data_IF_407273481189
#
_entry.id   IF_407273481189
#
_cell.length_a   1.000
_cell.length_b   1.000
_cell.length_c   1.000
_cell.angle_alpha   90.00
_cell.angle_beta   90.00
_cell.angle_gamma   90.00
#
_symmetry.space_group_name_H-M   'P 1'
#
loop_
_entity.id
_entity.type
_entity.pdbx_description
1 polymer ?
#
# COMPACT_ATOMS: atom_id res chain seq x y z
N UNK A 1 -3.03 -46.50 4.07
CA UNK A 1 -4.26 -46.18 4.17
C UNK A 1 -3.99 -44.79 4.48
N UNK A 2 -2.91 -43.63 4.36
CA UNK A 2 -3.45 -42.37 5.34
C UNK A 2 -2.29 -41.24 4.51
N UNK A 3 -2.67 -40.82 3.61
CA UNK A 3 -2.42 -39.29 2.96
C UNK A 3 -3.06 -38.44 2.09
N UNK A 4 -4.47 -38.28 2.35
CA UNK A 4 -5.43 -37.54 1.60
C UNK A 4 -5.67 -36.93 2.95
N UNK A 5 -5.35 -35.68 3.86
CA UNK A 5 -6.47 -34.84 3.95
C UNK A 5 -5.56 -33.29 4.52
N UNK A 6 -4.73 -33.19 4.60
CA UNK A 6 -4.24 -31.91 4.99
C UNK A 6 -3.68 -30.90 4.04
N UNK A 7 -3.95 -31.25 2.50
CA UNK A 7 -3.51 -30.45 1.51
C UNK A 7 -4.35 -29.17 1.28
N UNK A 8 -5.64 -29.59 2.03
CA UNK A 8 -7.00 -28.18 1.65
C UNK A 8 -6.97 -27.44 2.57
N UNK A 9 -6.84 -28.12 3.88
CA UNK A 9 -6.84 -26.77 5.17
C UNK A 9 -5.43 -25.91 5.00
N UNK A 10 -4.53 -25.93 4.53
CA UNK A 10 -3.04 -25.12 4.09
C UNK A 10 -3.39 -24.65 3.21
N UNK A 11 -3.60 -24.72 1.90
CA UNK A 11 -4.61 -23.75 1.07
C UNK A 11 -5.08 -22.38 1.51
N UNK A 12 -6.60 -23.08 1.86
CA UNK A 12 -7.10 -21.94 2.31
C UNK A 12 -6.76 -21.19 3.24
N UNK A 13 -5.82 -21.67 4.48
CA UNK A 13 -5.45 -20.44 5.28
C UNK A 13 -4.47 -19.58 4.61
N UNK A 14 -3.41 -20.06 4.05
CA UNK A 14 -2.75 -19.65 3.26
C UNK A 14 -3.29 -18.75 2.36
N UNK A 15 -4.38 -18.57 1.58
CA UNK A 15 -5.16 -17.63 0.56
C UNK A 15 -6.23 -16.25 1.27
N UNK A 16 -6.19 -16.77 2.40
CA UNK A 16 -6.92 -16.19 3.76
C UNK A 16 -5.67 -15.08 4.53
N UNK A 17 -4.50 -15.82 4.61
CA UNK A 17 -3.58 -14.81 4.94
C UNK A 17 -3.09 -13.77 4.02
N UNK A 18 -3.09 -14.12 2.61
CA UNK A 18 -2.72 -13.16 1.51
C UNK A 18 -3.86 -12.06 1.74
N UNK A 19 -5.59 -12.69 1.43
CA UNK A 19 -6.01 -11.92 1.68
C UNK A 19 -6.20 -10.75 2.82
N UNK A 20 -5.96 -11.17 4.05
CA UNK A 20 -6.38 -10.67 5.09
C UNK A 20 -4.50 -9.53 4.98
N UNK A 21 -3.82 -9.67 4.35
CA UNK A 21 -2.96 -8.34 4.53
C UNK A 21 -3.38 -7.58 3.03
N UNK A 22 -3.55 -8.08 1.66
CA UNK A 22 -3.98 -7.18 0.34
C UNK A 22 -5.50 -6.42 0.42
N UNK A 23 -6.34 -7.12 1.63
CA UNK A 23 -7.93 -6.95 1.27
C UNK A 23 -7.75 -6.07 2.43
N UNK A 24 -7.69 -6.52 3.79
CA UNK A 24 -8.40 -5.97 4.75
C UNK A 24 -8.93 -6.98 5.64
N UNK A 25 -8.97 -8.50 5.52
CA UNK A 25 -9.75 -9.24 6.22
C UNK A 25 -10.87 -9.63 6.54
N UNK A 26 -11.80 -8.27 5.75
CA UNK A 26 -13.57 -8.23 5.99
C UNK A 26 -13.80 -9.09 4.63
N UNK A 27 -14.69 -9.27 4.62
CA UNK A 27 -16.01 -10.06 3.56
C UNK A 27 -17.77 -10.41 4.48
N UNK A 28 -17.77 -8.50 3.99
CA UNK A 28 -18.89 -8.46 4.00
C UNK A 28 -20.20 -8.99 3.59
N UNK A 29 -20.60 -9.87 3.41
CA UNK A 29 -22.04 -10.22 2.64
C UNK A 29 -23.62 -8.78 2.19
N UNK A 30 -23.75 -9.75 1.76
CA UNK A 30 -25.21 -8.70 1.04
C UNK A 30 -24.72 -7.24 0.37
N UNK A 31 -25.35 -6.26 1.09
CA UNK A 31 -25.43 -4.85 0.19
C UNK A 31 -23.63 -4.29 0.50
N UNK A 32 -23.42 -4.38 1.79
CA UNK A 32 -22.25 -3.56 2.71
C UNK A 32 -20.92 -4.52 1.66
N UNK A 33 -20.89 -5.49 1.14
CA UNK A 33 -19.84 -5.82 0.41
C UNK A 33 -20.22 -5.27 -1.27
N UNK A 34 -21.01 -5.18 -1.58
CA UNK A 34 -21.61 -4.08 -2.71
C UNK A 34 -20.96 -2.64 -3.12
N UNK A 35 -21.15 -2.25 -1.28
CA UNK A 35 -20.44 -0.99 -1.28
C UNK A 35 -18.81 -1.00 -1.68
N UNK A 36 -18.40 -1.91 -0.95
CA UNK A 36 -16.63 -1.56 -1.23
C UNK A 36 -16.40 -1.67 -2.15
N UNK A 37 -17.25 -3.01 -3.29
CA UNK A 37 -17.05 -3.36 -4.51
C UNK A 37 -17.47 -2.05 -4.68
N UNK A 38 -17.93 -1.90 -5.04
CA UNK A 38 -18.71 -0.39 -5.66
C UNK A 38 -17.21 0.68 -5.59
N UNK A 39 -17.23 1.10 -4.40
CA UNK A 39 -15.78 1.83 -3.96
C UNK A 39 -14.95 2.02 -4.95
N UNK A 40 -14.50 0.37 -4.31
CA UNK A 40 -12.92 -0.15 -5.09
C UNK A 40 -12.91 0.40 -6.47
N UNK A 41 -14.13 -0.15 -7.03
CA UNK A 41 -13.97 -0.05 -8.68
C UNK A 41 -13.86 1.54 -9.32
N UNK A 42 -14.68 2.42 -8.29
CA UNK A 42 -14.77 3.86 -8.49
C UNK A 42 -13.71 4.14 -8.59
N UNK A 43 -12.72 4.26 -7.40
CA UNK A 43 -11.51 4.42 -7.01
C UNK A 43 -10.54 3.98 -8.39
N UNK A 44 -10.56 2.33 -8.71
CA UNK A 44 -9.67 2.31 -9.61
C UNK A 44 -9.91 2.59 -11.20
N UNK A 45 -11.15 3.07 -11.54
CA UNK A 45 -11.71 3.89 -12.67
C UNK A 45 -11.42 5.26 -12.60
N UNK A 46 -11.26 5.52 -11.42
CA UNK A 46 -10.92 7.09 -11.42
C UNK A 46 -9.30 6.97 -11.56
N UNK A 47 -9.01 6.33 -10.61
CA UNK A 47 -7.25 6.71 -10.66
C UNK A 47 -6.64 6.18 -12.17
N UNK A 48 -8.03 5.26 -12.92
CA UNK A 48 -7.27 5.25 -14.60
C UNK A 48 -7.51 6.42 -15.46
N UNK A 49 -9.01 7.02 -15.38
CA UNK A 49 -9.19 8.36 -15.93
C UNK A 49 -7.61 9.37 -15.46
N UNK A 50 -7.94 9.65 -14.40
CA UNK A 50 -6.87 10.91 -14.26
C UNK A 50 -5.55 10.40 -14.92
N UNK A 51 -5.47 9.21 -15.18
CA UNK A 51 -3.81 8.97 -15.13
C UNK A 51 -4.05 8.32 -17.34
N UNK A 52 -4.76 8.86 -17.96
CA UNK A 52 -5.06 8.93 -18.99
C UNK A 52 -5.56 10.18 -19.77
N UNK A 53 -5.36 10.44 -21.29
CA UNK A 53 -5.15 11.56 -21.81
C UNK A 53 -6.97 11.84 -22.18
N UNK A 54 -7.63 10.90 -21.68
CA UNK A 54 -9.19 11.27 -21.89
C UNK A 54 -10.13 12.34 -21.49
N UNK A 55 -9.54 12.84 -20.15
CA UNK A 55 -10.02 13.94 -19.89
C UNK A 55 -10.05 15.01 -20.33
N UNK A 56 -8.86 15.75 -20.83
CA UNK A 56 -8.11 16.73 -21.63
C UNK A 56 -8.75 16.35 -23.43
N UNK A 57 -9.00 15.35 -23.78
CA UNK A 57 -9.59 14.98 -25.04
C UNK A 57 -10.69 15.34 -25.16
N UNK A 58 -11.60 14.96 -23.99
CA UNK A 58 -12.82 15.35 -23.48
C UNK A 58 -13.42 17.04 -23.16
N UNK A 59 -12.31 17.47 -22.38
CA UNK A 59 -12.71 18.69 -21.68
C UNK A 59 -13.28 18.51 -20.15
N UNK A 60 -14.09 16.92 -19.86
CA UNK A 60 -14.54 17.21 -18.51
C UNK A 60 -13.72 16.42 -17.77
N UNK A 61 -13.81 16.74 -16.26
CA UNK A 61 -13.13 15.61 -15.68
C UNK A 61 -11.71 15.86 -15.55
N UNK A 62 -11.40 17.03 -15.71
CA UNK A 62 -9.91 17.87 -15.39
C UNK A 62 -9.81 18.17 -14.08
N UNK A 63 -8.92 16.93 -13.74
CA UNK A 63 -8.57 17.36 -12.22
C UNK A 63 -7.43 17.83 -11.50
N UNK A 64 -7.07 18.98 -11.04
CA UNK A 64 -5.46 19.13 -11.18
C UNK A 64 -5.04 18.26 -9.65
N UNK A 65 -3.08 18.66 -9.27
CA UNK A 65 -2.84 17.41 -8.46
C UNK A 65 -3.88 17.72 -6.99
N UNK A 66 -3.90 18.92 -6.55
CA UNK A 66 -4.83 18.08 -5.14
C UNK A 66 -6.00 18.23 -5.04
N UNK A 67 -6.99 18.20 -6.25
CA UNK A 67 -8.07 17.92 -6.17
C UNK A 67 -8.12 15.95 -6.23
N UNK A 68 -6.92 15.20 -7.31
CA UNK A 68 -6.72 14.29 -7.14
C UNK A 68 -6.52 13.76 -5.86
N UNK A 69 -5.08 14.02 -5.49
CA UNK A 69 -4.70 13.79 -4.40
C UNK A 69 -6.24 13.79 -3.09
N UNK A 70 -6.99 14.74 -3.12
CA UNK A 70 -7.75 14.86 -1.98
C UNK A 70 -8.88 13.18 -2.41
N UNK A 71 -9.21 13.54 -3.45
CA UNK A 71 -10.25 11.89 -3.96
C UNK A 71 -9.53 11.03 -3.51
N UNK A 72 -8.17 10.76 -3.87
CA UNK A 72 -7.93 9.64 -3.38
C UNK A 72 -7.78 9.15 -2.21
N UNK A 73 -7.04 10.21 -1.27
CA UNK A 73 -7.46 10.04 -0.06
C UNK A 73 -9.05 10.03 0.75
N UNK A 74 -9.50 10.26 0.42
CA UNK A 74 -10.93 10.04 0.60
C UNK A 74 -11.50 9.06 0.45
N UNK A 75 -11.05 7.93 -0.76
CA UNK A 75 -11.59 6.85 -0.98
C UNK A 75 -10.23 5.96 -0.49
N UNK A 76 -9.49 5.87 -0.29
CA UNK A 76 -8.27 5.39 0.63
C UNK A 76 -9.10 5.00 2.13
N UNK A 77 -9.17 6.20 2.82
CA UNK A 77 -9.56 6.14 4.17
C UNK A 77 -11.19 5.75 4.32
N UNK A 78 -11.91 5.83 3.44
CA UNK A 78 -13.11 5.30 3.43
C UNK A 78 -13.20 3.42 3.31
N UNK A 79 -12.36 2.78 2.38
CA UNK A 79 -11.67 1.45 2.09
C UNK A 79 -11.12 1.49 3.20
N UNK A 80 -10.29 1.67 4.25
CA UNK A 80 -9.33 1.31 5.20
C UNK A 80 -10.29 1.02 6.10
N UNK A 81 -11.65 1.96 6.18
CA UNK A 81 -12.25 1.74 7.71
C UNK A 81 -13.70 0.80 7.61
N UNK A 82 -14.04 0.26 5.84
CA UNK A 82 -14.81 -0.76 6.29
C UNK A 82 -13.80 -2.03 5.98
N UNK A 83 -13.33 -2.01 4.92
CA UNK A 83 -12.20 -3.16 4.76
C UNK A 83 -11.15 -3.74 5.97
N UNK A 84 -10.68 -2.62 6.60
CA UNK A 84 -10.17 -3.48 7.61
C UNK A 84 -10.56 -3.28 9.17
N UNK A 85 -10.55 -4.44 9.72
CA UNK A 85 -11.23 -4.89 11.32
C UNK A 85 -10.34 -3.53 11.94
N UNK A 86 -11.27 -3.44 13.64
CA UNK A 86 -10.18 -2.27 14.21
C UNK A 86 -9.33 -3.27 15.08
N UNK A 87 -9.44 -4.15 15.30
CA UNK A 87 -8.96 -5.23 16.02
C UNK A 87 -9.05 -6.82 15.45
N UNK A 88 -8.45 -7.83 15.87
CA UNK A 88 -8.20 -9.08 15.57
C UNK A 88 -9.47 -10.34 15.99
N UNK A 89 -10.17 -9.31 17.21
CA UNK A 89 -11.54 -10.05 17.44
C UNK A 89 -12.72 -9.31 17.00
N UNK A 90 -12.49 -7.97 16.14
CA UNK A 90 -13.19 -7.40 15.18
C UNK A 90 -14.03 -8.66 14.50
N UNK A 91 -15.37 -7.99 14.68
CA UNK A 91 -16.28 -8.30 12.88
C UNK A 91 -15.69 -8.39 11.89
N UNK A 92 -15.45 -10.36 10.92
CA UNK A 92 -15.43 -10.13 9.70
C UNK A 92 -16.24 -10.07 8.14
N UNK A 93 -17.60 -10.04 8.98
CA UNK A 93 -19.04 -10.30 7.85
C UNK A 93 -19.48 -9.75 7.85
N UNK A 94 -19.77 -8.87 8.85
CA UNK A 94 -20.11 -7.40 8.54
C UNK A 94 -19.43 -6.07 8.86
N UNK A 95 -19.99 -4.86 8.95
CA UNK A 95 -19.09 -3.79 8.86
C UNK A 95 -20.03 -2.84 10.00
N UNK A 96 -19.19 -2.75 11.46
CA UNK A 96 -19.77 -2.46 12.71
C UNK A 96 -20.03 -0.54 12.14
N UNK A 97 -21.65 -0.21 12.71
CA UNK A 97 -21.70 1.07 12.36
C UNK A 97 -20.48 2.13 12.80
N UNK A 98 -19.70 2.10 13.88
CA UNK A 98 -18.50 2.49 14.37
C UNK A 98 -17.37 2.92 13.11
N UNK A 99 -17.50 1.75 12.60
CA UNK A 99 -16.50 1.68 11.58
C UNK A 99 -17.22 2.91 9.94
N UNK A 100 -18.75 2.85 9.43
CA UNK A 100 -19.18 3.11 9.04
C UNK A 100 -19.47 4.86 8.92
N UNK A 101 -19.51 5.01 10.56
CA UNK A 101 -19.53 6.63 10.96
C UNK A 101 -17.57 7.18 10.77
N UNK A 102 -16.90 6.34 11.01
CA UNK A 102 -14.78 6.60 10.85
C UNK A 102 -15.09 6.36 9.24
N UNK A 103 -15.60 5.90 8.49
CA UNK A 103 -15.26 5.72 6.63
C UNK A 103 -15.74 7.01 6.44
N UNK A 104 -17.25 7.64 7.11
CA UNK A 104 -17.47 8.99 6.10
C UNK A 104 -17.26 9.99 7.06
N UNK A 105 -16.72 10.22 7.82
CA UNK A 105 -15.97 11.27 8.61
C UNK A 105 -14.56 11.79 7.95
N UNK A 106 -13.82 9.93 8.02
CA UNK A 106 -12.51 10.06 7.03
C UNK A 106 -12.43 10.81 5.94
N UNK A 107 -13.63 10.03 4.72
CA UNK A 107 -14.02 10.44 3.38
C UNK A 107 -13.86 11.95 3.75
N UNK A 108 -14.64 12.48 4.22
CA UNK A 108 -15.10 13.96 4.21
C UNK A 108 -14.36 14.77 4.43
N UNK A 109 -13.19 14.52 5.61
CA UNK A 109 -12.08 15.29 6.08
C UNK A 109 -10.91 15.04 4.87
N UNK A 110 -11.01 14.02 4.50
CA UNK A 110 -9.99 14.02 3.13
C UNK A 110 -10.27 15.24 1.81
N UNK A 111 -11.97 14.19 1.25
CA UNK A 111 -12.25 15.63 0.77
C UNK A 111 -12.85 16.86 0.60
N UNK A 112 -12.32 17.42 2.18
CA UNK A 112 -12.73 18.78 2.80
C UNK A 112 -12.41 19.59 1.64
N UNK A 113 -10.82 19.10 1.57
CA UNK A 113 -9.93 20.66 0.64
C UNK A 113 -10.37 20.34 -0.99
N UNK A 114 -11.20 19.13 -0.97
CA UNK A 114 -11.77 19.78 -2.42
C UNK A 114 -13.19 20.15 -3.05
N UNK A 115 -13.69 19.98 -1.87
CA UNK A 115 -15.57 20.24 -1.68
C UNK A 115 -15.13 22.03 -1.82
N UNK A 116 -14.28 22.22 -0.74
CA UNK A 116 -14.38 23.80 0.26
C UNK A 116 -12.90 24.48 -0.95
N UNK A 117 -12.16 24.33 -2.27
CA UNK A 117 -10.93 24.49 -2.13
C UNK A 117 -10.75 26.01 -2.94
N UNK A 118 -11.90 26.85 -2.86
CA UNK A 118 -12.19 27.70 -3.40
C UNK A 118 -12.00 28.73 -1.91
N UNK A 119 -13.25 28.79 -1.03
CA UNK A 119 -12.97 29.25 0.58
C UNK A 119 -11.55 29.09 0.92
N UNK A 120 -10.73 28.14 0.97
CA UNK A 120 -9.60 27.89 1.77
C UNK A 120 -8.34 28.65 0.93
N UNK A 121 -8.72 28.49 -0.33
CA UNK A 121 -7.69 29.32 -1.16
C UNK A 121 -7.88 30.86 -1.12
N UNK A 122 -9.00 31.38 -0.54
CA UNK A 122 -9.28 32.70 -0.66
C UNK A 122 -8.71 32.93 0.97
N UNK A 123 -8.16 32.21 2.01
CA UNK A 123 -8.19 32.60 3.51
C UNK A 123 -6.83 31.87 3.29
N UNK A 124 -5.62 31.77 2.65
CA UNK A 124 -4.50 31.45 2.65
C UNK A 124 -3.56 32.09 4.08
N UNK A 125 -3.55 30.76 5.26
CA UNK A 125 -2.88 31.26 6.01
C UNK A 125 -3.67 31.68 7.09
N UNK A 126 -4.91 31.75 7.21
CA UNK A 126 -6.10 31.68 7.96
C UNK A 126 -6.83 30.86 8.02
N UNK A 127 -6.96 29.74 8.55
CA UNK A 127 -7.88 28.81 8.75
C UNK A 127 -9.32 29.51 10.12
N UNK A 128 -9.99 28.93 9.42
CA UNK A 128 -11.38 29.38 10.23
C UNK A 128 -11.81 28.07 11.26
N UNK A 129 -12.96 27.70 12.62
CA UNK A 129 -12.67 26.73 13.30
C UNK A 129 -13.25 25.50 12.70
N UNK A 130 -13.45 25.23 11.83
CA UNK A 130 -14.19 24.24 10.89
C UNK A 130 -12.52 23.54 10.63
N UNK A 131 -12.08 24.39 9.53
CA UNK A 131 -11.00 23.87 9.14
C UNK A 131 -9.81 22.99 10.10
N UNK A 132 -10.09 23.96 11.41
CA UNK A 132 -9.32 23.17 12.60
C UNK A 132 -10.02 21.79 12.98
N UNK A 133 -10.87 21.80 13.05
CA UNK A 133 -12.23 20.54 13.40
C UNK A 133 -11.71 19.66 12.45
N UNK A 134 -11.71 19.66 11.01
CA UNK A 134 -11.72 18.73 10.30
C UNK A 134 -10.27 18.34 9.76
N UNK A 135 -9.04 19.28 10.09
CA UNK A 135 -8.00 18.52 10.43
C UNK A 135 -7.80 17.41 11.22
N UNK A 136 -7.99 18.17 12.21
CA UNK A 136 -7.28 17.27 13.54
C UNK A 136 -8.57 15.93 13.41
N UNK A 137 -9.48 15.78 13.18
CA UNK A 137 -10.26 14.88 13.23
C UNK A 137 -9.72 13.23 12.04
N UNK A 138 -9.17 14.87 11.04
CA UNK A 138 -9.12 13.83 9.68
C UNK A 138 -7.58 13.36 9.98
N UNK A 139 -6.54 13.79 10.75
CA UNK A 139 -5.46 13.30 11.29
C UNK A 139 -5.29 12.33 11.86
N UNK A 140 -6.78 12.43 13.30
CA UNK A 140 -6.77 11.35 13.74
C UNK A 140 -7.60 10.10 13.38
N UNK A 141 -7.93 10.27 12.34
CA UNK A 141 -8.68 9.14 11.59
C UNK A 141 -7.57 8.40 10.86
N UNK A 142 -6.87 9.63 10.05
CA UNK A 142 -5.45 8.68 9.18
C UNK A 142 -4.60 7.78 9.71
N UNK A 143 -4.06 8.20 11.26
CA UNK A 143 -3.35 7.71 12.45
C UNK A 143 -4.16 6.43 12.88
N UNK A 144 -5.29 6.23 12.60
CA UNK A 144 -6.00 4.99 13.49
C UNK A 144 -6.17 3.84 12.02
N UNK A 145 -6.62 4.52 10.74
CA UNK A 145 -6.64 3.89 9.49
C UNK A 145 -5.24 3.04 9.31
N UNK A 146 -4.09 3.98 9.25
CA UNK A 146 -2.90 3.62 9.34
C UNK A 146 -2.39 2.71 10.10
N UNK A 147 -2.78 2.42 11.62
CA UNK A 147 -2.84 1.72 12.49
C UNK A 147 -4.06 -0.08 12.09
N UNK A 148 -5.19 0.08 11.74
CA UNK A 148 -5.44 -0.94 11.02
C UNK A 148 -5.23 -1.18 10.06
N UNK A 149 -4.50 -0.40 9.13
CA UNK A 149 -4.05 -1.03 7.38
C UNK A 149 -2.80 -2.05 7.38
N UNK A 150 -1.71 -0.82 8.17
CA UNK A 150 -0.33 -1.14 8.79
C UNK A 150 0.11 -1.61 9.65
N UNK A 151 -0.70 -1.56 10.79
CA UNK A 151 -0.02 -1.97 11.97
C UNK A 151 0.61 -0.94 12.91
N UNK A 152 0.50 -1.23 14.16
CA UNK A 152 0.97 -0.31 15.22
C UNK A 152 1.85 0.30 15.13
N UNK A 153 3.11 -0.10 14.82
CA UNK A 153 4.40 0.35 14.73
C UNK A 153 4.85 1.91 13.61
N UNK A 154 3.97 1.72 12.29
CA UNK A 154 4.16 3.31 11.93
C UNK A 154 3.17 4.23 12.13
N UNK A 155 1.63 3.87 12.65
CA UNK A 155 1.09 4.74 13.88
C UNK A 155 2.04 5.58 14.78
N UNK A 156 2.91 4.50 15.67
CA UNK A 156 3.83 5.30 16.83
C UNK A 156 4.79 5.98 16.40
N UNK A 157 5.49 5.83 15.59
CA UNK A 157 6.82 6.85 14.62
C UNK A 157 5.63 8.08 14.41
N UNK A 158 4.58 8.01 13.52
CA UNK A 158 3.62 9.07 13.26
C UNK A 158 3.39 9.78 14.49
N UNK A 159 3.01 9.34 15.36
CA UNK A 159 2.59 10.26 16.51
C UNK A 159 4.06 10.58 17.25
N UNK A 160 4.88 10.07 17.10
CA UNK A 160 6.12 10.78 18.16
C UNK A 160 6.47 11.93 17.25
N UNK A 161 6.30 11.60 16.03
CA UNK A 161 6.97 12.73 15.26
C UNK A 161 6.27 14.30 15.45
N UNK A 162 5.02 13.78 15.13
CA UNK A 162 3.55 15.08 15.78
C UNK A 162 3.20 15.53 16.75
N UNK A 163 4.01 14.56 17.64
CA UNK A 163 4.01 15.12 19.45
C UNK A 163 5.87 15.85 19.24
N UNK A 164 6.57 16.05 18.24
CA UNK A 164 7.55 16.87 18.58
C UNK A 164 7.64 17.87 18.03
N UNK A 165 6.82 17.96 17.13
CA UNK A 165 6.31 19.34 16.20
C UNK A 165 5.59 20.15 17.14
N UNK A 166 5.32 19.59 18.19
CA UNK A 166 4.94 21.11 19.16
C UNK A 166 6.03 20.48 20.79
N UNK A 167 6.61 19.94 20.79
CA UNK A 167 7.10 20.09 21.94
C UNK A 167 8.68 20.42 21.93
N UNK A 168 9.02 20.56 20.74
CA UNK A 168 10.20 20.83 20.20
C UNK A 168 11.45 22.02 21.70
N UNK A 169 10.19 23.07 21.93
CA UNK A 169 11.27 23.65 23.02
C UNK A 169 11.61 22.58 23.97
N UNK A 170 11.40 21.63 24.44
CA UNK A 170 11.62 20.81 25.90
C UNK A 170 12.75 19.61 25.35
N UNK A 171 13.46 19.99 24.03
CA UNK A 171 14.08 18.90 23.65
C UNK A 171 15.77 19.21 24.20
N UNK A 172 16.13 17.98 23.64
CA UNK A 172 17.77 18.46 24.09
C UNK A 172 18.43 19.20 22.83
N UNK A 173 19.44 20.21 22.88
CA UNK A 173 20.58 20.44 22.01
C UNK A 173 20.24 20.45 20.76
N UNK A 174 20.49 19.48 19.76
CA UNK A 174 20.41 19.58 18.52
C UNK A 174 19.15 20.00 17.76
N UNK A 175 18.54 18.66 18.36
CA UNK A 175 16.72 18.85 17.89
C UNK A 175 15.99 19.57 18.66
N UNK A 176 16.55 20.67 19.21
CA UNK A 176 15.21 21.62 20.36
C UNK A 176 15.07 22.81 18.71
N UNK A 177 13.98 23.09 18.97
CA UNK A 177 13.09 24.33 17.67
C UNK A 177 12.25 24.98 18.69
N UNK A 178 11.56 26.14 17.94
CA UNK A 178 10.68 27.27 18.90
C UNK A 178 9.12 26.65 19.26
N UNK A 179 9.38 25.32 18.48
CA UNK A 179 7.52 24.59 18.58
C UNK A 179 6.67 24.85 17.75
N UNK A 180 5.79 24.62 17.51
CA UNK A 180 4.77 25.47 16.54
C UNK A 180 3.80 25.20 17.25
N UNK A 181 2.51 25.85 16.75
CA UNK A 181 1.26 26.59 17.48
C UNK A 181 0.14 25.34 16.92
N UNK A 182 -1.26 24.76 17.34
CA UNK A 182 -2.07 24.04 16.61
C UNK A 182 -2.16 25.08 15.20
N UNK A 183 -2.74 26.14 15.30
CA UNK A 183 -2.89 26.57 13.82
C UNK A 183 -1.71 26.75 12.70
N UNK A 184 -0.28 26.31 13.05
CA UNK A 184 0.85 26.00 12.55
C UNK A 184 0.74 24.85 12.10
N UNK A 185 0.53 23.89 12.49
CA UNK A 185 0.53 22.27 12.52
C UNK A 185 -0.81 21.91 11.88
N UNK A 186 -1.92 22.78 11.95
CA UNK A 186 -3.34 22.05 11.12
C UNK A 186 -2.65 23.21 9.79
N UNK A 187 -2.58 23.85 9.40
CA UNK A 187 -2.12 24.44 8.30
C UNK A 187 -1.03 23.54 7.22
N UNK A 188 -0.03 23.47 7.89
CA UNK A 188 1.27 22.50 7.75
C UNK A 188 0.47 20.52 7.33
N UNK A 189 -0.18 20.81 8.33
CA UNK A 189 -0.57 19.29 7.90
C UNK A 189 -0.92 18.49 7.08
N UNK A 190 -2.64 19.93 7.05
CA UNK A 190 -3.70 19.10 6.53
C UNK A 190 -4.36 19.90 5.40
N UNK A 191 -3.82 21.89 5.43
CA UNK A 191 -4.35 22.55 4.79
C UNK A 191 -3.69 22.94 3.47
N UNK A 192 -1.96 22.87 3.65
CA UNK A 192 -1.59 22.78 2.66
C UNK A 192 -0.93 21.38 1.99
N UNK A 193 -0.40 21.41 0.94
CA UNK A 193 0.37 20.42 0.04
C UNK A 193 1.47 19.88 0.27
N UNK A 194 2.24 20.57 2.04
CA UNK A 194 3.50 20.17 2.45
C UNK A 194 3.26 18.98 3.37
N UNK A 195 2.26 18.56 3.95
CA UNK A 195 1.85 17.29 4.74
C UNK A 195 0.97 16.45 4.07
N UNK A 196 0.26 16.09 4.49
CA UNK A 196 -0.79 14.69 4.48
C UNK A 196 -0.60 14.70 2.62
N UNK A 197 -0.89 15.92 2.04
CA UNK A 197 -1.56 15.65 0.81
C UNK A 197 -0.17 16.11 -0.01
N UNK A 198 0.72 16.09 0.51
CA UNK A 198 2.23 16.45 -0.46
C UNK A 198 2.71 15.29 -1.08
N UNK A 199 3.68 15.33 -1.08
CA UNK A 199 4.88 14.68 -2.26
C UNK A 199 4.03 13.11 -2.21
N UNK A 200 4.28 12.36 -1.28
CA UNK A 200 3.89 11.20 -0.90
C UNK A 200 2.69 10.60 -1.29
N UNK A 201 1.48 11.63 -1.08
CA UNK A 201 0.17 11.12 -1.37
C UNK A 201 0.25 11.34 -3.08
N UNK A 202 1.05 12.39 -3.82
CA UNK A 202 1.13 12.13 -5.14
C UNK A 202 1.54 11.30 -5.59
N UNK A 203 2.47 10.92 -5.22
CA UNK A 203 3.38 9.57 -5.79
C UNK A 203 2.35 8.78 -6.05
N UNK A 204 1.91 8.42 -4.91
CA UNK A 204 0.65 7.13 -4.89
C UNK A 204 -0.41 7.29 -5.53
N UNK A 205 -1.10 9.04 -5.58
CA UNK A 205 -1.70 9.23 -6.99
C UNK A 205 -1.88 8.69 -8.37
N UNK A 206 -0.23 9.21 -8.40
CA UNK A 206 -0.29 9.08 -10.26
C UNK A 206 0.51 7.41 -10.67
N UNK A 207 1.57 7.03 -9.60
CA UNK A 207 2.02 5.67 -10.00
C UNK A 207 1.95 4.91 -9.38
N UNK A 208 2.21 4.66 -8.11
CA UNK A 208 1.72 3.44 -7.05
C UNK A 208 0.27 2.64 -6.79
N UNK A 209 -0.79 3.10 -7.34
CA UNK A 209 -1.89 2.63 -6.97
C UNK A 209 -1.93 2.02 -8.74
N UNK A 210 -1.20 2.64 -9.52
CA UNK A 210 -1.39 1.97 -10.84
C UNK A 210 -0.95 0.80 -11.26
N UNK A 211 0.09 0.67 -10.07
CA UNK A 211 1.26 -0.46 -10.56
C UNK A 211 0.10 -1.61 -9.67
N UNK A 212 0.23 -1.44 -8.30
CA UNK A 212 -0.51 -1.96 -7.73
C UNK A 212 -1.81 -2.50 -7.93
N UNK A 213 -2.74 -1.68 -8.80
CA UNK A 213 -4.38 -1.87 -9.44
C UNK A 213 -3.54 -2.83 -11.12
N UNK A 214 -2.57 -2.63 -11.74
CA UNK A 214 -2.37 -3.79 -12.73
C UNK A 214 -1.66 -4.94 -12.17
N UNK A 215 -1.39 -4.76 -11.18
CA UNK A 215 -0.09 -6.10 -10.31
C UNK A 215 -0.95 -7.00 -9.82
N UNK A 216 -2.75 -6.34 -9.26
CA UNK A 216 -3.28 -7.18 -8.60
C UNK A 216 -4.08 -7.71 -9.64
N UNK A 217 -4.21 -7.28 -11.03
CA UNK A 217 -5.03 -7.38 -12.29
C UNK A 217 -4.46 -8.74 -12.69
N UNK A 218 -2.74 -8.63 -12.68
CA UNK A 218 -1.91 -9.32 -13.41
C UNK A 218 -1.94 -10.98 -12.53
N UNK A 219 -1.57 -10.78 -11.27
CA UNK A 219 -1.73 -11.95 -10.62
C UNK A 219 -3.22 -12.67 -10.08
N UNK A 220 -4.84 -11.76 -10.28
CA UNK A 220 -5.29 -12.27 -10.82
C UNK A 220 -5.85 -13.14 -11.97
N UNK A 221 -5.32 -12.62 -12.87
CA UNK A 221 -4.97 -13.39 -14.18
C UNK A 221 -3.94 -14.70 -14.59
N UNK A 222 -3.78 -15.11 -13.44
CA UNK A 222 -2.94 -16.02 -13.30
C UNK A 222 -1.33 -16.05 -13.72
N UNK A 223 -1.20 -14.61 -13.28
CA UNK A 223 0.60 -14.35 -14.14
C UNK A 223 1.40 -15.03 -12.89
N UNK A 224 1.31 -15.38 -11.86
CA UNK A 224 2.02 -16.18 -10.92
C UNK A 224 2.30 -17.77 -11.21
N UNK A 225 1.34 -18.60 -11.72
CA UNK A 225 1.83 -19.37 -12.00
C UNK A 225 2.34 -19.71 -13.50
N UNK A 226 1.92 -18.60 -14.54
CA UNK A 226 2.79 -18.52 -15.34
C UNK A 226 4.73 -18.38 -15.50
N UNK A 227 4.47 -17.28 -14.23
CA UNK A 227 6.05 -17.22 -14.23
C UNK A 227 6.67 -18.29 -13.54
N UNK A 228 6.24 -18.94 -12.38
CA UNK A 228 6.76 -20.36 -12.32
C UNK A 228 7.05 -20.89 -13.48
N UNK A 229 6.01 -21.14 -14.26
CA UNK A 229 6.70 -22.15 -15.52
C UNK A 229 7.42 -21.77 -16.59
N UNK A 230 7.43 -19.99 -16.60
CA UNK A 230 8.83 -19.74 -17.34
C UNK A 230 9.98 -19.64 -16.99
N UNK A 231 10.01 -19.36 -15.51
CA UNK A 231 11.43 -19.76 -15.02
C UNK A 231 11.89 -20.90 -14.98
N UNK A 232 10.56 -22.30 -14.71
CA UNK A 232 11.52 -23.74 -14.73
C UNK A 232 11.74 -24.36 -16.36
N UNK A 233 11.12 -23.92 -17.15
CA UNK A 233 11.51 -23.74 -18.27
C UNK A 233 12.54 -23.13 -18.83
N UNK A 234 12.95 -21.67 -18.49
CA UNK A 234 14.54 -21.47 -18.62
C UNK A 234 15.63 -22.29 -17.55
N UNK A 235 15.38 -21.93 -16.90
CA UNK A 235 16.49 -22.58 -16.04
C UNK A 235 16.43 -24.56 -15.36
N UNK A 236 15.04 -24.57 -15.38
CA UNK A 236 15.39 -25.88 -14.61
C UNK A 236 16.13 -27.03 -15.28
N UNK A 237 16.98 -27.21 -16.85
CA UNK A 237 17.86 -28.19 -16.93
C UNK A 237 19.09 -27.63 -16.69
N UNK A 238 19.56 -26.19 -15.99
CA UNK A 238 20.77 -25.94 -15.17
C UNK A 238 21.29 -26.61 -14.07
N UNK A 239 22.37 -27.05 -14.29
CA UNK A 239 23.04 -27.32 -12.81
C UNK A 239 22.20 -26.54 -11.44
N UNK A 240 21.67 -27.15 -10.54
CA UNK A 240 20.65 -26.14 -9.58
C UNK A 240 19.64 -25.94 -10.08
N UNK A 241 19.08 -26.22 -11.24
CA UNK A 241 18.17 -25.61 -11.68
C UNK A 241 16.92 -25.56 -11.11
N UNK A 242 16.51 -26.37 -10.06
CA UNK A 242 14.91 -26.22 -9.94
C UNK A 242 15.25 -25.06 -8.01
N UNK A 243 16.50 -24.62 -7.80
CA UNK A 243 16.37 -23.70 -6.91
C UNK A 243 16.48 -22.05 -7.63
N UNK A 244 17.32 -22.27 -8.99
CA UNK A 244 17.43 -20.92 -9.88
C UNK A 244 16.47 -20.82 -10.45
N UNK A 245 15.50 -21.75 -10.57
CA UNK A 245 13.98 -21.17 -11.00
C UNK A 245 13.04 -20.68 -10.06
N UNK A 246 13.20 -21.18 -8.95
CA UNK A 246 12.17 -20.63 -7.44
C UNK A 246 13.05 -19.19 -7.79
N UNK A 247 14.13 -18.81 -7.33
CA UNK A 247 15.02 -17.54 -7.45
C UNK A 247 14.30 -17.13 -8.52
N UNK A 248 14.26 -16.80 -9.73
CA UNK A 248 13.55 -15.94 -10.74
C UNK A 248 11.86 -15.89 -10.76
N UNK A 249 11.25 -17.08 -10.66
CA UNK A 249 10.19 -16.87 -10.24
C UNK A 249 9.81 -16.15 -9.48
N UNK A 250 10.52 -15.99 -8.06
CA UNK A 250 9.98 -15.10 -6.76
C UNK A 250 10.02 -13.76 -7.47
N UNK A 251 11.71 -13.54 -7.55
CA UNK A 251 11.63 -12.31 -8.53
C UNK A 251 10.71 -11.75 -9.15
N UNK A 252 10.20 -12.84 -10.14
CA UNK A 252 9.08 -11.63 -11.12
C UNK A 252 7.57 -12.16 -10.26
N UNK A 253 7.76 -12.65 -9.31
CA UNK A 253 6.22 -12.50 -9.13
C UNK A 253 6.17 -11.33 -7.95
N UNK A 254 7.48 -11.18 -7.46
CA UNK A 254 8.28 -9.90 -6.62
C UNK A 254 7.83 -8.83 -7.09
N UNK A 255 7.91 -8.39 -8.65
CA UNK A 255 8.03 -7.23 -9.69
C UNK A 255 6.28 -7.29 -9.28
N UNK A 256 5.24 -7.79 -9.32
CA UNK A 256 3.86 -7.47 -8.81
C UNK A 256 3.73 -7.07 -7.76
N UNK A 257 4.03 -8.01 -6.47
CA UNK A 257 3.49 -7.51 -5.27
C UNK A 257 4.13 -6.78 -4.85
N UNK A 258 5.52 -5.91 -4.70
CA UNK A 258 6.04 -4.95 -3.85
C UNK A 258 6.21 -5.95 -2.74
N UNK A 259 6.12 -7.07 -2.46
CA UNK A 259 5.83 -7.36 -0.90
C UNK A 259 6.70 -8.87 -0.74
N UNK A 260 7.41 -8.62 -0.13
CA UNK A 260 8.30 -9.85 0.50
C UNK A 260 7.33 -11.10 1.09
N UNK A 261 6.70 -10.57 2.10
CA UNK A 261 5.59 -11.93 2.62
C UNK A 261 4.40 -12.36 1.85
N UNK A 262 3.85 -11.23 0.96
CA UNK A 262 2.70 -12.09 -0.06
C UNK A 262 3.56 -13.09 -1.14
N UNK A 263 5.18 -12.49 -1.18
CA UNK A 263 5.74 -13.57 -2.10
C UNK A 263 5.92 -14.51 -1.76
N UNK A 264 6.34 -14.94 -0.37
CA UNK A 264 6.56 -16.38 0.43
C UNK A 264 4.99 -17.04 0.59
N UNK A 265 4.12 -16.14 0.87
CA UNK A 265 2.79 -16.97 0.74
C UNK A 265 2.32 -17.45 -0.50
N UNK A 266 2.83 -17.08 -1.93
CA UNK A 266 2.69 -17.12 -2.88
C UNK A 266 3.27 -18.45 -3.58
N UNK A 267 4.23 -17.84 -3.90
CA UNK A 267 5.22 -18.37 -4.71
C UNK A 267 6.15 -19.70 -3.61
N UNK A 268 6.14 -19.39 -2.60
CA UNK A 268 7.08 -19.72 -1.60
C UNK A 268 5.94 -21.88 -1.63
N UNK A 269 4.95 -21.82 -1.80
CA UNK A 269 3.51 -22.60 -1.85
C UNK A 269 4.04 -23.97 -2.76
N UNK A 270 4.88 -23.46 -4.03
CA UNK A 270 5.00 -24.10 -5.19
C UNK A 270 6.69 -24.51 -5.17
N UNK A 271 7.27 -23.65 -4.92
CA UNK A 271 8.88 -23.70 -4.56
C UNK A 271 9.14 -23.87 -3.81
N UNK A 272 8.83 -24.26 -2.82
CA UNK A 272 9.18 -24.98 -1.43
C UNK A 272 9.78 -26.28 -1.74
N UNK A 273 8.35 -26.91 -1.69
CA UNK A 273 7.70 -28.63 -1.87
C UNK A 273 8.70 -29.14 -3.44
N UNK A 274 8.89 -28.36 -4.37
CA UNK A 274 9.60 -28.46 -5.43
C UNK A 274 11.21 -28.88 -5.58
N UNK A 275 11.68 -27.67 -4.80
CA UNK A 275 13.25 -27.62 -4.13
C UNK A 275 13.33 -28.89 -3.68
N UNK A 276 12.59 -29.26 -2.59
CA UNK A 276 12.54 -30.71 -1.73
C UNK A 276 12.61 -31.27 -2.80
N UNK A 277 11.67 -31.92 -3.76
CA UNK A 277 11.78 -32.93 -4.53
C UNK A 277 12.85 -32.92 -5.35
N UNK A 278 13.77 -32.47 -5.89
CA UNK A 278 15.03 -31.56 -6.04
C UNK A 278 16.14 -32.47 -5.07
N UNK A 279 16.06 -32.53 -3.81
CA UNK A 279 16.53 -33.31 -3.36
C UNK A 279 17.43 -31.89 -2.52
N UNK A 280 16.67 -31.22 -2.14
CA UNK A 280 17.41 -29.91 -1.12
C UNK A 280 16.60 -29.78 0.34
N UNK A 281 17.55 -29.79 1.51
CA UNK A 281 17.02 -30.09 2.53
C UNK A 281 15.85 -28.96 3.09
N UNK A 282 14.63 -29.12 3.58
CA UNK A 282 13.64 -28.29 3.82
C UNK A 282 14.01 -26.62 4.41
N UNK A 283 15.52 -27.10 5.22
CA UNK A 283 15.90 -25.27 5.80
C UNK A 283 16.40 -24.86 4.76
N UNK A 284 16.97 -25.50 3.82
CA UNK A 284 17.71 -24.58 2.49
C UNK A 284 16.97 -24.03 1.46
N UNK A 285 15.70 -25.17 1.08
CA UNK A 285 14.79 -24.61 0.36
C UNK A 285 13.75 -23.51 0.74
N UNK A 286 13.49 -23.20 2.46
CA UNK A 286 13.11 -22.29 2.99
C UNK A 286 13.87 -20.78 3.31
N UNK A 287 15.31 -21.31 3.39
CA UNK A 287 16.06 -20.18 3.09
C UNK A 287 16.40 -19.14 2.00
N UNK A 288 16.13 -20.12 1.17
CA UNK A 288 16.18 -19.66 -0.71
C UNK A 288 14.91 -18.50 -0.84
N UNK A 289 13.73 -19.61 -0.86
CA UNK A 289 12.20 -18.58 -0.89
C UNK A 289 12.44 -17.45 -0.07
N UNK A 290 13.19 -17.13 1.22
CA UNK A 290 12.82 -16.32 2.00
C UNK A 290 13.95 -15.45 1.19
N UNK A 291 14.68 -16.04 0.74
CA UNK A 291 16.20 -14.75 0.26
C UNK A 291 15.39 -14.01 -0.69
N UNK A 292 14.78 -14.87 -1.91
CA UNK A 292 14.65 -14.61 -3.26
C UNK A 292 13.20 -13.93 -2.91
N UNK A 293 12.30 -13.96 -2.21
CA UNK A 293 11.15 -12.92 -1.64
C UNK A 293 11.47 -11.48 -1.78
N UNK A 294 12.72 -11.16 -0.66
CA UNK A 294 13.02 -10.07 -0.20
C UNK A 294 13.55 -9.55 -2.07
N UNK A 295 13.56 -9.89 -3.05
CA UNK A 295 13.60 -9.36 -4.01
C UNK A 295 12.17 -8.69 -4.74
N UNK A 296 11.61 -9.10 -4.39
CA UNK A 296 10.49 -8.33 -4.65
C UNK A 296 10.00 -6.93 -4.18
N UNK A 297 10.98 -6.48 -3.12
CA UNK A 297 10.55 -5.32 -2.56
C UNK A 297 11.83 -4.08 -2.96
N UNK A 298 12.70 -4.35 -3.86
CA UNK A 298 13.60 -4.11 -4.39
C UNK A 298 13.53 -3.75 -6.43
N UNK A 299 13.40 -4.86 -6.93
CA UNK A 299 13.20 -4.46 -8.29
C UNK A 299 12.54 -3.76 -8.26
N UNK A 300 12.28 -2.98 -9.55
CA UNK A 300 11.08 -2.11 -10.01
C UNK A 300 9.90 -3.15 -11.14
N UNK A 301 8.77 -2.45 -10.99
CA UNK A 301 8.06 -1.57 -11.18
C UNK A 301 7.65 -1.56 -9.43
N UNK A 302 7.05 -2.46 -9.03
CA UNK A 302 6.24 -1.83 -7.32
C UNK A 302 7.06 -1.87 -6.70
N UNK A 303 8.36 -2.29 -6.35
CA UNK A 303 8.76 -1.98 -5.18
C UNK A 303 8.35 -2.74 -3.52
N UNK A 304 8.90 -2.30 -2.92
CA UNK A 304 8.54 -2.15 -1.40
C UNK A 304 8.02 -0.59 -0.97
N UNK A 305 7.31 -0.36 -0.15
CA UNK A 305 7.38 0.94 0.61
C UNK A 305 8.52 2.27 0.78
N UNK A 306 9.60 1.57 0.84
CA UNK A 306 10.72 2.76 1.29
C UNK A 306 11.19 3.32 0.20
N UNK A 307 10.62 2.93 -1.24
CA UNK A 307 10.88 3.39 -2.46
C UNK A 307 10.51 4.61 -2.90
N UNK A 308 9.06 4.63 -2.03
CA UNK A 308 8.36 5.90 -2.37
C UNK A 308 8.46 6.51 -1.33
N UNK A 309 9.32 6.09 -0.12
CA UNK A 309 9.87 7.59 0.92
C UNK A 309 11.05 7.85 0.39
N UNK A 310 11.60 7.31 -0.53
CA UNK A 310 12.97 7.82 -0.80
C UNK A 310 12.42 8.87 -2.36
N UNK A 311 11.70 8.86 -2.41
CA UNK A 311 11.14 9.34 -3.58
C UNK A 311 10.56 10.75 -3.05
N UNK A 312 9.90 10.78 -2.19
CA UNK A 312 9.48 11.57 -0.82
C UNK A 312 10.58 12.57 -1.00
N UNK A 313 11.73 11.94 -0.01
CA UNK A 313 13.22 12.70 0.66
C UNK A 313 13.76 13.17 -0.46
N UNK A 314 14.06 12.14 -1.46
CA UNK A 314 15.40 13.24 -2.70
C UNK A 314 14.08 14.24 -3.34
N UNK A 315 12.99 14.14 -3.36
CA UNK A 315 12.30 14.73 -4.35
C UNK A 315 12.43 14.90 -5.99
N UNK A 316 12.45 13.57 -5.93
CA UNK A 316 13.24 12.77 -7.20
C UNK A 316 11.52 12.34 -7.70
N UNK A 317 11.23 12.44 -9.26
CA UNK A 317 10.01 11.38 -9.61
C UNK A 317 10.08 9.74 -9.14
N UNK A 318 9.62 9.11 -9.12
CA UNK A 318 9.94 7.76 -8.68
C UNK A 318 10.42 6.54 -9.55
N UNK A 319 9.82 7.56 -10.93
CA UNK A 319 10.40 6.47 -11.78
C UNK A 319 11.90 7.09 -12.17
N UNK A 320 12.83 7.56 -11.56
CA UNK A 320 14.66 7.62 -11.70
C UNK A 320 14.76 6.82 -10.22
N UNK A 321 13.86 6.64 -9.32
CA UNK A 321 14.33 5.28 -8.27
C UNK A 321 14.26 4.08 -8.68
N UNK A 322 13.19 4.05 -9.14
CA UNK A 322 12.27 2.56 -10.11
C UNK A 322 13.65 2.25 -11.02
N UNK A 323 13.94 3.26 -11.84
CA UNK A 323 15.29 2.84 -13.06
C UNK A 323 17.02 2.70 -11.76
N UNK A 324 17.38 3.40 -11.30
CA UNK A 324 18.51 3.46 -10.20
C UNK A 324 18.86 2.09 -9.39
N UNK A 325 17.59 1.63 -9.03
CA UNK A 325 17.22 0.12 -7.87
C UNK A 325 17.34 -1.22 -9.00
N UNK A 326 16.76 -0.67 -10.40
CA UNK A 326 17.70 -2.10 -11.42
C UNK A 326 18.80 -2.69 -11.30
N UNK A 327 19.30 -2.03 -11.69
CA UNK A 327 20.62 -2.79 -11.09
C UNK A 327 21.25 -3.23 -10.03
N UNK A 328 20.82 -3.08 -8.96
CA UNK A 328 21.31 -3.90 -7.60
C UNK A 328 20.37 -4.69 -7.75
N UNK A 329 18.96 -4.43 -7.93
CA UNK A 329 17.88 -5.51 -7.68
C UNK A 329 18.59 -6.54 -8.47
N UNK A 330 18.63 -6.70 -9.94
CA UNK A 330 19.23 -7.86 -10.77
C UNK A 330 20.82 -8.15 -10.24
N UNK A 331 21.28 -7.62 -9.21
CA UNK A 331 22.43 -8.09 -8.85
C UNK A 331 22.08 -9.10 -7.96
N UNK A 332 21.30 -8.52 -6.86
CA UNK A 332 20.75 -9.26 -6.04
C UNK A 332 19.64 -10.77 -6.34
N UNK A 333 19.35 -10.57 -7.15
CA UNK A 333 18.51 -11.85 -8.45
C UNK A 333 19.50 -12.88 -8.39
N UNK A 334 21.10 -12.00 -9.37
CA UNK A 334 21.87 -13.00 -9.64
C UNK A 334 22.95 -13.85 -8.69
N UNK A 335 23.16 -13.07 -7.79
CA UNK A 335 24.11 -13.26 -6.46
C UNK A 335 23.10 -14.57 -5.57
#
# INVERSE_FOLDING_TARGET
>A
MSSQTDSGASATSLDEMVAQSDTGARNPGGAAGKIILGVALFWSLFQLWIASPVPFMLGFGVFNDTEARSIHLALALFLAFTAYPAFTNSPRDHIPLTDWIFAILGAFSAAYLYIFYASIADRVGAPITIDYVVAVVGMLLLLEATRRSLGPPLMIIAIIFLVYTFFGPYMPGIIAHKGNTLGEVVNHQWITTEGVFGIALGVSTSFVFLFVLFGSLLDKGGAGNYFIQVAFSLMGHMRGGPAKAAVVSSAMTGLISGSSIANVVTTGTFTIPLMKRAGYSARLAGAIEAAASSAGQILPPVMGAAAFLMAEILGVPYGEIALAALVPGLLYVLA
#
